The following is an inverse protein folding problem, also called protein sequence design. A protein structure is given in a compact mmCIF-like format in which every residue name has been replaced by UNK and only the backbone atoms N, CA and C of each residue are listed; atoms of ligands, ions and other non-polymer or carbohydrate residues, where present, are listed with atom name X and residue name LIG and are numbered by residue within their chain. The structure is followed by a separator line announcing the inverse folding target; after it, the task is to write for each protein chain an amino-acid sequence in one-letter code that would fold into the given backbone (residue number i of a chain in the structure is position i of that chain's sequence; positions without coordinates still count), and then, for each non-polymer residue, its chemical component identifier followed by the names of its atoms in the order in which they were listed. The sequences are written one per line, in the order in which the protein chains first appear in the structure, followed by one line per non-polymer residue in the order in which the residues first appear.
data_IF_646147659919
#
_entry.id   IF_646147659919
#
_cell.length_a   1.000
_cell.length_b   1.000
_cell.length_c   1.000
_cell.angle_alpha   90.00
_cell.angle_beta   90.00
_cell.angle_gamma   90.00
#
_symmetry.space_group_name_H-M   'P 1'
#
loop_
_entity.id
_entity.type
_entity.pdbx_description
1 polymer ?
#
# COMPACT_ATOMS: atom_id res chain seq x y z
N UNK A 1 0.60 14.43 -14.40
CA UNK A 1 -0.63 14.00 -14.50
C UNK A 1 -0.87 13.04 -12.88
N UNK A 2 -1.49 12.98 -11.78
CA UNK A 2 -1.30 12.02 -11.23
C UNK A 2 -3.48 11.82 -10.87
N UNK A 3 -3.33 10.46 -10.37
CA UNK A 3 -4.81 9.65 -10.25
C UNK A 3 -4.95 9.38 -9.05
N UNK A 4 -5.51 9.94 -7.99
CA UNK A 4 -6.01 10.09 -6.81
C UNK A 4 -7.01 8.81 -6.72
N UNK A 5 -7.30 8.11 -5.52
CA UNK A 5 -8.35 6.80 -4.96
C UNK A 5 -8.74 7.26 -4.07
N UNK A 6 -10.09 7.22 -3.59
CA UNK A 6 -10.44 7.43 -2.25
C UNK A 6 -11.40 6.05 -1.68
N UNK A 7 -10.19 5.52 -0.83
CA UNK A 7 -10.39 4.03 -0.37
C UNK A 7 -11.00 3.86 0.68
N UNK A 8 -12.37 3.91 1.20
CA UNK A 8 -13.00 3.08 2.15
C UNK A 8 -12.50 1.99 2.68
N UNK A 9 -11.92 2.17 4.08
CA UNK A 9 -11.70 0.96 4.74
C UNK A 9 -12.48 0.59 6.30
N UNK A 10 -12.92 -0.20 6.60
CA UNK A 10 -13.19 -0.62 7.83
C UNK A 10 -12.09 -1.15 8.87
N UNK A 11 -11.55 -0.38 9.69
CA UNK A 11 -11.02 -0.67 10.46
C UNK A 11 -11.68 -1.29 11.88
N UNK A 12 -12.20 -2.65 11.97
CA UNK A 12 -13.25 -2.48 13.29
C UNK A 12 -14.65 -1.83 13.34
N UNK A 13 -14.46 -0.95 14.19
CA UNK A 13 -16.13 -0.29 14.00
C UNK A 13 -15.89 1.36 13.83
N UNK A 14 -14.67 1.34 13.04
CA UNK A 14 -14.11 2.62 12.32
C UNK A 14 -14.06 2.58 10.83
N UNK A 15 -15.56 3.24 9.65
CA UNK A 15 -15.08 3.80 8.75
C UNK A 15 -14.38 4.72 8.30
N UNK A 16 -12.62 4.47 7.36
CA UNK A 16 -11.55 5.80 7.19
C UNK A 16 -11.59 5.88 5.58
N UNK A 17 -11.76 6.96 5.00
CA UNK A 17 -11.64 7.29 4.13
C UNK A 17 -10.29 7.94 3.52
N UNK A 18 -9.83 7.34 2.93
CA UNK A 18 -7.82 7.46 2.80
C UNK A 18 -8.43 8.28 1.32
N UNK A 19 -7.21 8.77 1.10
CA UNK A 19 -7.14 9.74 -0.14
C UNK A 19 -5.68 8.77 -0.46
N UNK A 20 -5.46 8.60 -1.71
CA UNK A 20 -4.45 7.62 -1.99
C UNK A 20 -3.97 7.80 -3.66
N UNK A 21 -2.88 7.89 -3.77
CA UNK A 21 -2.35 8.38 -5.03
C UNK A 21 -1.86 7.11 -5.60
N UNK A 22 -3.08 5.94 -6.75
CA UNK A 22 -2.84 5.22 -7.57
C UNK A 22 -1.51 5.72 -8.82
N UNK A 23 -1.34 6.16 -9.05
CA UNK A 23 -0.46 6.97 -10.73
C UNK A 23 -0.10 8.56 -9.96
N UNK A 24 1.42 8.57 -10.27
CA UNK A 24 1.78 10.39 -10.33
C UNK A 24 2.53 10.18 -11.42
N UNK A 25 3.35 11.37 -12.04
CA UNK A 25 3.99 11.63 -13.35
C UNK A 25 5.24 10.96 -12.93
N UNK A 26 5.51 10.78 -11.83
CA UNK A 26 7.02 10.32 -11.88
C UNK A 26 7.48 8.66 -11.98
N UNK A 27 5.75 8.20 -12.10
CA UNK A 27 5.76 6.80 -12.20
C UNK A 27 6.48 6.67 -14.30
N UNK A 28 5.97 7.54 -14.56
CA UNK A 28 6.45 7.26 -16.23
C UNK A 28 8.21 7.27 -16.32
N UNK A 29 8.66 7.48 -15.20
CA UNK A 29 10.11 7.05 -15.33
C UNK A 29 10.87 6.01 -14.96
N UNK A 30 9.90 4.78 -14.75
CA UNK A 30 10.15 3.55 -14.50
C UNK A 30 9.84 2.77 -15.83
N UNK A 31 10.29 1.89 -16.34
CA UNK A 31 10.44 1.25 -17.27
C UNK A 31 10.58 -0.11 -17.01
N UNK A 32 10.78 -0.74 -15.69
CA UNK A 32 10.17 -2.00 -15.18
C UNK A 32 8.80 -2.27 -14.14
N UNK A 33 7.92 -2.43 -14.72
CA UNK A 33 6.49 -3.34 -14.21
C UNK A 33 6.69 -3.11 -12.12
N UNK A 34 7.81 -4.02 -12.14
CA UNK A 34 8.24 -4.58 -10.69
C UNK A 34 8.51 -3.43 -10.12
N UNK A 35 9.33 -2.56 -10.70
CA UNK A 35 9.91 -1.25 -9.97
C UNK A 35 9.06 -0.53 -9.47
N UNK A 36 7.99 -0.61 -10.97
CA UNK A 36 7.26 0.58 -10.97
C UNK A 36 5.85 -0.10 -9.32
N UNK A 37 5.55 -1.31 -9.31
CA UNK A 37 4.62 -1.48 -8.60
C UNK A 37 4.93 -1.30 -7.01
N UNK A 38 6.46 -1.53 -6.89
CA UNK A 38 6.99 -1.28 -5.63
C UNK A 38 7.03 -0.06 -5.41
N UNK A 39 7.78 0.68 -6.12
CA UNK A 39 7.39 2.36 -6.31
C UNK A 39 5.92 2.93 -5.34
N UNK A 40 4.76 1.97 -6.17
CA UNK A 40 3.41 2.32 -5.92
C UNK A 40 3.19 1.89 -4.50
N UNK A 41 3.77 0.41 -4.14
CA UNK A 41 2.75 -0.37 -2.90
C UNK A 41 3.64 0.88 -1.50
N UNK A 42 5.01 1.19 -2.38
CA UNK A 42 5.97 1.99 -0.54
C UNK A 42 4.85 3.58 -0.44
N UNK A 43 4.57 3.84 -1.72
CA UNK A 43 3.61 5.26 -1.68
C UNK A 43 2.30 5.35 -0.92
N UNK A 44 1.25 4.18 -1.55
CA UNK A 44 0.48 3.47 -1.07
C UNK A 44 0.27 3.18 0.41
N UNK A 45 1.03 2.46 0.75
CA UNK A 45 1.47 2.32 2.32
C UNK A 45 1.98 3.46 3.49
N UNK A 46 2.88 4.24 2.82
CA UNK A 46 2.72 5.33 3.48
C UNK A 46 1.86 6.50 3.43
N UNK A 47 1.24 6.49 2.57
CA UNK A 47 0.35 7.43 2.63
C UNK A 47 -1.53 6.94 3.33
N UNK A 48 -1.69 5.80 3.62
CA UNK A 48 -2.33 5.18 4.48
C UNK A 48 -1.42 5.35 5.89
N UNK A 49 -0.14 5.12 6.22
CA UNK A 49 0.08 5.31 7.62
C UNK A 49 0.07 6.62 7.84
N UNK A 50 0.00 7.80 7.28
CA UNK A 50 -0.11 8.85 7.14
C UNK A 50 -1.46 9.45 7.76
N UNK A 51 -2.15 8.83 7.03
CA UNK A 51 -3.81 9.06 7.54
C UNK A 51 -4.40 8.39 8.94
N UNK A 52 -3.12 7.49 9.60
CA UNK A 52 -3.51 6.78 10.51
C UNK A 52 -4.15 5.07 10.15
N UNK A 53 -3.86 4.44 9.33
CA UNK A 53 -4.68 3.90 9.02
C UNK A 53 -3.50 2.59 8.29
N UNK A 54 -3.59 1.05 7.96
CA UNK A 54 -3.02 0.04 7.41
C UNK A 54 -3.73 -0.25 6.17
N UNK A 55 -2.81 -0.71 5.25
CA UNK A 55 -3.20 -1.17 4.16
C UNK A 55 -2.80 -2.74 4.65
N UNK A 56 -3.70 -3.74 3.92
CA UNK A 56 -3.74 -5.06 4.42
C UNK A 56 -3.08 -5.79 2.75
N UNK A 57 -2.51 -6.59 2.54
CA UNK A 57 -2.34 -7.72 0.95
C UNK A 57 -3.56 -7.49 0.24
N UNK A 58 -4.92 -7.85 0.92
CA UNK A 58 -6.09 -7.74 0.03
C UNK A 58 -6.43 -6.41 -0.46
N UNK A 59 -6.53 -5.06 0.20
CA UNK A 59 -6.29 -3.92 -0.36
C UNK A 59 -5.31 -3.54 -1.53
N UNK A 60 -4.10 -3.89 -1.15
CA UNK A 60 -3.01 -3.73 -2.52
C UNK A 60 -3.63 -4.52 -3.63
N UNK A 61 -3.97 -5.92 -3.20
CA UNK A 61 -4.44 -6.41 -3.97
C UNK A 61 -5.56 -5.94 -5.08
N UNK A 62 -6.67 -5.41 -4.36
CA UNK A 62 -7.47 -4.52 -5.51
C UNK A 62 -6.91 -3.41 -5.52
N UNK A 63 -6.30 -2.23 -5.35
CA UNK A 63 -5.57 -1.52 -5.48
C UNK A 63 -4.80 -1.32 -7.16
N UNK A 64 -4.19 -2.40 -7.08
CA UNK A 64 -2.35 -2.79 -7.94
C UNK A 64 -3.52 -3.80 -8.88
N UNK A 65 -4.32 -4.70 -8.91
CA UNK A 65 -4.71 -5.51 -9.36
C UNK A 65 -3.54 -6.74 -9.59
N UNK A 66 -2.68 -6.55 -8.78
CA UNK A 66 -1.89 -7.69 -8.64
C UNK A 66 -1.76 -8.79 -7.63
N UNK A 67 -1.58 -10.23 -7.94
CA UNK A 67 -1.54 -10.87 -7.42
C UNK A 67 -1.13 -11.32 -5.92
N UNK A 68 -1.82 -11.80 -4.67
CA UNK A 68 -1.10 -11.68 -3.65
C UNK A 68 0.62 -12.52 -3.36
N UNK A 69 0.73 -13.48 -4.28
CA UNK A 69 1.98 -13.95 -4.47
C UNK A 69 2.77 -12.97 -5.01
N UNK A 70 2.78 -12.27 -5.87
CA UNK A 70 3.68 -10.93 -6.17
C UNK A 70 3.69 -10.01 -5.24
N UNK A 71 2.73 -9.86 -4.63
CA UNK A 71 2.65 -8.42 -3.63
C UNK A 71 3.89 -8.81 -2.65
N UNK A 72 3.17 -9.82 -2.47
CA UNK A 72 4.79 -10.67 -1.17
C UNK A 72 5.89 -10.95 -1.65
N UNK A 73 5.88 -11.13 -2.53
CA UNK A 73 7.60 -11.04 -3.30
C UNK A 73 7.93 -9.59 -3.30
N UNK A 74 7.13 -8.25 -3.69
CA UNK A 74 7.33 -7.42 -3.86
C UNK A 74 7.82 -6.79 -2.62
N UNK A 75 7.21 -7.35 -1.50
CA UNK A 75 7.08 -6.83 0.16
C UNK A 75 8.37 -7.48 0.39
N UNK A 76 8.62 -8.84 -0.08
CA UNK A 76 10.24 -9.35 0.57
C UNK A 76 11.16 -8.82 0.02
N UNK A 77 11.16 -8.32 -1.19
CA UNK A 77 12.64 -7.63 -1.74
C UNK A 77 12.06 -6.14 -0.94
N UNK A 78 11.67 -5.71 -0.90
CA UNK A 78 11.93 -4.48 0.02
C UNK A 78 12.18 -4.37 1.02
N UNK A 79 11.90 -5.54 1.70
CA UNK A 79 12.66 -5.31 3.57
C UNK A 79 13.67 -5.76 2.89
N UNK A 80 14.72 -6.96 2.31
CA UNK A 80 15.76 -7.21 1.69
C UNK A 80 16.58 -6.29 1.64
N UNK A 81 15.66 -4.99 0.83
CA UNK A 81 16.69 -4.09 0.84
C UNK A 81 16.70 -2.80 1.92
N UNK A 82 16.45 -3.38 3.21
CA UNK A 82 16.16 -2.39 4.63
C UNK A 82 15.42 -1.61 4.35
N UNK A 83 14.53 -1.83 3.72
CA UNK A 83 13.34 -0.61 3.71
C UNK A 83 12.07 -1.35 4.78
N UNK A 84 12.10 -0.14 5.81
CA UNK A 84 11.01 -0.63 6.82
C UNK A 84 8.97 -0.59 6.17
N UNK A 85 8.39 -1.64 6.06
CA UNK A 85 7.19 -1.65 5.22
C UNK A 85 6.17 -1.57 6.65
N UNK A 86 5.23 -0.98 6.56
CA UNK A 86 3.87 -1.09 7.69
C UNK A 86 2.74 -1.70 6.99
N UNK A 87 2.84 -2.77 7.27
CA UNK A 87 1.44 -3.66 6.42
C UNK A 87 0.79 -4.14 7.66
N UNK A 88 -0.59 -4.07 6.82
CA UNK A 88 -1.54 -4.84 8.26
C UNK A 88 -1.58 -7.02 7.87
N UNK A 89 -0.96 -7.11 8.69
CA UNK A 89 -0.84 -8.96 8.97
C UNK A 89 -2.21 -9.29 9.49
N UNK A 90 -2.64 -10.17 8.49
CA UNK A 90 -3.97 -10.70 9.03
C UNK A 90 -4.25 -11.72 10.17
N UNK A 91 -3.02 -11.17 10.94
CA UNK A 91 -3.87 -11.86 12.81
C UNK A 91 -3.89 -10.30 13.30
N UNK A 92 -4.71 -9.96 13.82
CA UNK A 92 -5.37 -9.40 14.93
C UNK A 92 -4.25 -8.54 15.70
N UNK A 93 -3.99 -7.66 15.19
CA UNK A 93 -2.45 -6.52 15.91
C UNK A 93 -3.62 -5.58 15.71
N UNK A 94 -4.33 -4.66 17.34
CA UNK A 94 -5.10 -3.86 17.39
C UNK A 94 -3.56 -2.74 16.85
N UNK A 95 -3.33 -1.74 15.68
CA UNK A 95 -2.39 -1.00 15.73
C UNK A 95 -3.24 0.34 15.08
N UNK A 96 -3.72 1.52 16.04
CA UNK A 96 -3.53 2.16 16.11
C UNK A 96 -3.95 2.52 17.90
N UNK A 97 -3.01 2.57 18.83
CA UNK A 97 -3.05 3.50 19.78
C UNK A 97 -2.35 4.62 20.08
N UNK A 98 -3.67 5.44 20.59
CA UNK A 98 -3.55 6.68 20.63
C UNK A 98 -3.19 7.85 19.77
#
# INVERSE_FOLDING_TARGET
MSGNLIYKIEDGHRLLSLELTVCDEDDLKYTSLSELRRKRIMRLLREAKEQGCLLGYKDLNLILLSSLATLKRDISYLKKQGIEIFIKNGKSEKACSV
#
